data_IF_619053722231
#
_entry.id   IF_619053722231
#
_cell.length_a   1.000
_cell.length_b   1.000
_cell.length_c   1.000
_cell.angle_alpha   90.00
_cell.angle_beta   90.00
_cell.angle_gamma   90.00
#
_symmetry.space_group_name_H-M   'P 1'
#
loop_
_entity.id
_entity.type
_entity.pdbx_description
1 polymer ?
#
# COMPACT_ATOMS: atom_id res chain seq x y z
N UNK A 1 5.09 -26.81 -22.77
CA UNK A 1 4.30 -26.34 -21.24
C UNK A 1 3.63 -25.16 -21.66
N UNK A 2 2.47 -24.58 -22.26
CA UNK A 2 1.74 -23.60 -22.49
C UNK A 2 1.93 -22.64 -21.01
N UNK A 3 2.13 -21.88 -20.61
CA UNK A 3 1.58 -21.32 -19.46
C UNK A 3 0.49 -20.57 -19.80
N UNK A 4 -0.64 -20.89 -18.99
CA UNK A 4 -2.08 -20.45 -18.78
C UNK A 4 -1.67 -18.90 -18.56
N UNK A 5 -2.46 -17.85 -19.96
CA UNK A 5 -2.59 -16.80 -20.12
C UNK A 5 -3.35 -16.06 -18.96
N UNK A 6 -3.78 -16.32 -18.21
CA UNK A 6 -4.97 -15.94 -17.66
C UNK A 6 -4.59 -16.57 -15.72
N UNK A 7 -3.76 -16.16 -15.31
CA UNK A 7 -3.91 -16.25 -13.69
C UNK A 7 -3.35 -14.50 -13.59
N UNK A 8 -4.51 -13.91 -12.84
CA UNK A 8 -3.96 -12.37 -12.26
C UNK A 8 -2.33 -12.50 -11.51
N UNK A 9 -1.86 -12.04 -12.36
CA UNK A 9 -0.30 -12.03 -11.80
C UNK A 9 -0.57 -10.80 -10.61
N UNK A 10 -0.63 -11.51 -9.81
CA UNK A 10 -0.49 -10.77 -8.58
C UNK A 10 0.67 -9.99 -7.97
N UNK A 11 0.33 -8.81 -7.44
CA UNK A 11 1.47 -7.55 -7.03
C UNK A 11 2.32 -8.62 -5.86
N UNK A 12 3.75 -9.02 -6.11
CA UNK A 12 4.47 -9.76 -5.39
C UNK A 12 5.55 -8.84 -4.78
N UNK A 13 5.44 -9.01 -3.71
CA UNK A 13 6.44 -7.91 -2.58
C UNK A 13 7.32 -8.51 -2.43
N UNK A 14 8.84 -8.40 -3.31
CA UNK A 14 9.85 -9.49 -3.39
C UNK A 14 11.06 -8.75 -2.17
N UNK A 15 11.41 -7.77 -1.96
CA UNK A 15 12.40 -6.96 -1.23
C UNK A 15 11.56 -5.61 -0.71
N UNK A 16 11.85 -4.96 0.62
CA UNK A 16 11.54 -3.56 0.57
C UNK A 16 12.73 -3.42 1.00
N UNK A 17 13.18 -2.03 1.89
CA UNK A 17 13.96 -2.20 2.90
C UNK A 17 14.57 -0.51 1.92
N UNK A 18 15.69 0.40 2.81
CA UNK A 18 16.06 1.40 2.42
C UNK A 18 15.25 2.58 1.49
N UNK A 19 14.21 2.65 1.64
CA UNK A 19 12.92 3.75 1.54
C UNK A 19 13.02 2.93 -0.42
N UNK A 20 12.59 1.64 -0.95
CA UNK A 20 12.57 1.09 -2.34
C UNK A 20 12.00 0.02 -1.62
N UNK A 21 11.07 0.19 -2.48
CA UNK A 21 10.39 -1.71 -3.09
C UNK A 21 10.47 -2.49 -4.50
N UNK A 22 10.85 -3.74 -4.38
CA UNK A 22 10.67 -4.40 -5.34
C UNK A 22 9.59 -5.43 -5.38
N UNK A 23 8.97 -5.10 -6.51
CA UNK A 23 7.55 -5.83 -6.42
C UNK A 23 7.30 -6.07 -8.06
N UNK A 24 6.77 -7.77 -7.83
CA UNK A 24 6.70 -7.87 -9.13
C UNK A 24 7.83 -7.58 -10.82
N UNK A 25 9.09 -7.86 -10.41
CA UNK A 25 10.55 -7.17 -11.08
C UNK A 25 10.52 -5.70 -11.18
N UNK A 26 9.71 -4.84 -10.63
CA UNK A 26 9.61 -3.36 -11.07
C UNK A 26 10.33 -2.58 -9.43
N UNK A 27 10.87 -1.54 -9.65
CA UNK A 27 11.75 -1.08 -8.63
C UNK A 27 10.48 0.32 -8.35
N UNK A 28 10.05 0.63 -6.89
CA UNK A 28 9.50 1.82 -6.84
C UNK A 28 10.05 2.28 -5.27
N UNK A 29 10.31 3.74 -5.87
CA UNK A 29 11.05 4.52 -4.66
C UNK A 29 9.94 5.30 -3.78
N UNK A 30 10.17 5.00 -2.59
CA UNK A 30 9.28 5.93 -1.51
C UNK A 30 7.96 4.67 -1.61
N UNK A 31 6.86 5.20 -1.09
CA UNK A 31 5.82 4.84 -0.58
C UNK A 31 4.71 4.13 -1.85
N UNK A 32 4.23 2.97 -1.61
CA UNK A 32 3.36 2.61 -2.97
C UNK A 32 2.01 1.48 -2.51
N UNK A 33 1.19 2.19 -3.53
CA UNK A 33 0.23 1.20 -2.64
C UNK A 33 -0.09 0.06 -3.46
N UNK A 34 -0.40 -1.55 -3.25
CA UNK A 34 -0.22 -2.60 -3.92
C UNK A 34 -1.63 -3.05 -3.79
N UNK A 35 -1.79 -3.02 -5.10
CA UNK A 35 -3.47 -3.69 -5.56
C UNK A 35 -3.15 -5.35 -5.88
N UNK A 36 -4.44 -6.04 -6.08
CA UNK A 36 -4.04 -7.52 -6.91
C UNK A 36 -3.69 -7.52 -7.94
N UNK A 37 -3.82 -6.37 -9.00
CA UNK A 37 -3.79 -6.20 -10.60
C UNK A 37 -2.36 -5.05 -10.79
N UNK A 38 -1.78 -4.16 -9.94
CA UNK A 38 -1.48 -2.80 -10.12
C UNK A 38 -0.74 -2.67 -8.70
N UNK A 39 0.22 -1.93 -8.79
CA UNK A 39 0.97 -1.18 -7.82
C UNK A 39 1.39 0.39 -8.54
N UNK A 40 1.02 1.45 -7.56
CA UNK A 40 0.97 2.77 -7.95
C UNK A 40 1.94 3.38 -6.79
N UNK A 41 2.92 4.28 -7.35
CA UNK A 41 3.35 5.33 -6.42
C UNK A 41 2.86 6.33 -5.19
N UNK A 42 2.88 6.15 -3.84
CA UNK A 42 1.90 7.10 -3.08
C UNK A 42 2.81 8.12 -2.56
N UNK A 43 1.97 9.08 -2.89
CA UNK A 43 2.76 10.61 -2.95
C UNK A 43 3.11 10.66 -0.77
N UNK A 44 3.35 9.87 -0.34
CA UNK A 44 3.51 10.29 1.02
C UNK A 44 4.59 9.57 1.67
N UNK A 45 5.65 10.72 2.04
CA UNK A 45 6.67 10.18 2.80
C UNK A 45 6.82 10.08 4.04
N UNK A 46 5.78 10.76 4.94
CA UNK A 46 5.88 10.65 6.47
C UNK A 46 4.38 10.69 6.73
N UNK A 47 4.01 10.26 8.13
CA UNK A 47 2.91 10.35 8.73
C UNK A 47 1.86 12.00 8.30
N UNK A 48 2.64 12.77 8.67
CA UNK A 48 2.51 14.43 8.19
C UNK A 48 1.73 14.47 7.18
N UNK A 49 2.05 13.80 6.05
CA UNK A 49 1.76 14.10 4.37
C UNK A 49 0.35 13.15 4.25
N UNK A 50 0.33 12.60 5.19
CA UNK A 50 -1.50 11.40 5.23
C UNK A 50 -2.62 12.62 5.66
N UNK A 51 -3.06 12.60 4.60
CA UNK A 51 -4.46 13.74 4.50
C UNK A 51 -5.44 13.10 3.39
N UNK A 52 -6.69 13.36 3.68
CA UNK A 52 -7.78 13.16 2.84
C UNK A 52 -7.50 12.88 1.00
N UNK A 53 -6.60 13.21 0.76
CA UNK A 53 -6.19 13.55 -0.31
C UNK A 53 -5.50 12.46 -0.74
N UNK A 54 -4.69 12.41 0.45
CA UNK A 54 -3.13 10.93 -0.18
C UNK A 54 -4.32 9.66 0.47
N UNK A 55 -5.66 9.38 1.09
CA UNK A 55 -5.98 8.71 1.57
C UNK A 55 -6.92 8.49 0.24
N UNK A 56 -8.06 9.47 0.11
CA UNK A 56 -8.66 9.10 -1.75
C UNK A 56 -8.23 7.49 -2.69
N UNK A 57 -6.89 7.57 -3.28
CA UNK A 57 -7.24 5.99 -3.87
C UNK A 57 -6.92 5.12 -3.01
N UNK A 58 -6.69 4.88 -1.63
CA UNK A 58 -7.15 3.81 -0.83
C UNK A 58 -8.30 3.10 -0.58
N UNK A 59 -9.16 4.43 -0.08
CA UNK A 59 -10.40 4.26 -0.18
C UNK A 59 -11.56 3.96 -1.59
N UNK A 60 -10.93 4.59 -2.88
CA UNK A 60 -11.42 3.92 -3.80
C UNK A 60 -10.98 2.60 -4.45
N UNK A 61 -9.79 2.29 -3.84
CA UNK A 61 -9.30 1.20 -4.11
C UNK A 61 -10.16 -0.02 -3.10
N UNK A 62 -10.30 -0.01 -1.74
CA UNK A 62 -11.06 -0.37 -1.02
C UNK A 62 -12.83 -0.91 -1.48
N UNK A 63 -13.11 0.16 -2.28
CA UNK A 63 -14.56 0.07 -2.66
C UNK A 63 -14.58 -0.90 -3.49
N UNK A 64 -13.43 -1.08 -4.82
CA UNK A 64 -13.65 -1.85 -5.93
C UNK A 64 -13.59 -3.21 -5.01
N UNK A 65 -14.40 -4.17 -5.68
CA UNK A 65 -14.61 -5.93 -5.61
C UNK A 65 -12.99 -6.89 -5.73
N UNK A 66 -12.88 -7.13 -4.54
CA UNK A 66 -11.53 -7.62 -4.65
C UNK A 66 -10.47 -6.93 -4.08
N UNK A 67 -10.72 -5.15 -3.47
CA UNK A 67 -10.08 -4.17 -3.03
C UNK A 67 -8.94 -4.65 -2.20
N UNK A 68 -8.78 -2.93 -1.58
CA UNK A 68 -7.42 -3.26 -0.51
C UNK A 68 -7.89 -3.56 0.67
N UNK A 69 -7.69 -4.37 1.55
CA UNK A 69 -7.77 -4.81 2.53
C UNK A 69 -6.60 -4.04 3.89
N UNK A 70 -5.15 -4.12 3.24
CA UNK A 70 -4.11 -3.78 3.98
C UNK A 70 -3.09 -2.68 3.19
N UNK A 71 -3.31 -1.88 4.54
CA UNK A 71 -2.28 -0.88 4.03
C UNK A 71 -0.88 -0.81 4.68
N UNK A 72 0.24 -1.58 4.07
CA UNK A 72 1.60 -1.17 4.27
C UNK A 72 2.47 -0.19 4.40
N UNK A 73 2.82 0.93 5.84
CA UNK A 73 2.91 1.84 6.07
C UNK A 73 4.41 2.01 6.75
N UNK A 74 5.56 1.90 5.74
CA UNK A 74 6.67 1.77 5.56
C UNK A 74 7.23 3.52 6.47
N UNK A 75 7.73 3.38 8.26
CA UNK A 75 7.75 4.57 9.24
C UNK A 75 9.07 5.10 8.41
N UNK A 76 10.27 4.48 7.86
CA UNK A 76 11.38 4.90 7.56
C UNK A 76 12.23 4.51 8.70
N UNK A 77 13.01 4.89 9.00
CA UNK A 77 13.89 4.89 10.15
C UNK A 77 13.38 5.11 11.77
N UNK A 78 12.20 5.81 11.83
CA UNK A 78 11.55 5.77 13.06
C UNK A 78 9.70 4.52 12.73
N UNK A 79 9.43 4.22 13.86
CA UNK A 79 8.37 3.67 14.29
C UNK A 79 8.07 4.80 14.71
N UNK A 80 6.31 5.32 14.06
CA UNK A 80 5.65 6.56 14.73
C UNK A 80 3.94 5.86 14.57
N UNK A 81 3.36 5.90 15.77
CA UNK A 81 2.59 5.46 16.13
C UNK A 81 1.57 6.27 15.38
N UNK A 82 1.32 5.60 14.67
CA UNK A 82 -0.07 5.73 13.78
C UNK A 82 -1.78 6.00 14.73
N UNK A 83 -1.77 7.44 14.34
CA UNK A 83 -2.79 7.89 14.91
C UNK A 83 -3.95 7.94 14.77
N UNK A 84 -4.80 7.67 16.08
CA UNK A 84 -6.52 7.10 16.09
C UNK A 84 -7.20 7.83 15.01
N UNK A 85 -7.11 9.33 14.72
CA UNK A 85 -7.70 10.14 13.48
C UNK A 85 -7.33 9.59 12.30
N UNK A 86 -6.27 9.01 12.12
CA UNK A 86 -5.67 8.05 10.56
C UNK A 86 -6.39 6.72 10.80
N UNK A 87 -6.22 5.75 11.57
CA UNK A 87 -7.02 4.44 11.90
C UNK A 87 -8.32 4.40 11.74
N UNK A 88 -9.47 5.14 12.38
CA UNK A 88 -10.80 5.01 12.17
C UNK A 88 -11.08 5.09 10.50
N UNK A 89 -10.57 6.40 9.77
CA UNK A 89 -11.57 6.02 8.50
C UNK A 89 -11.15 4.82 7.73
N UNK A 90 -10.05 4.63 7.80
CA UNK A 90 -9.29 3.33 7.21
C UNK A 90 -10.02 2.33 7.93
N UNK A 91 -10.00 1.34 9.01
CA UNK A 91 -11.23 0.68 9.92
C UNK A 91 -12.41 0.81 9.19
N UNK A 92 -13.06 1.92 9.17
CA UNK A 92 -14.24 1.91 9.22
C UNK A 92 -14.54 1.63 7.90
N UNK A 93 -13.44 1.61 6.36
CA UNK A 93 -13.58 0.81 4.96
C UNK A 93 -12.93 -0.22 4.78
N UNK A 94 -12.98 -0.89 6.05
CA UNK A 94 -12.55 -2.84 5.95
C UNK A 94 -11.07 -2.83 5.49
N UNK A 95 -9.99 -1.35 5.90
CA UNK A 95 -8.62 -1.59 5.80
C UNK A 95 -7.84 -1.56 6.88
N UNK A 96 -6.88 -2.40 7.24
CA UNK A 96 -5.94 -2.57 7.70
C UNK A 96 -4.82 -2.19 8.04
N UNK A 97 -4.33 -0.97 8.54
CA UNK A 97 -2.79 -0.37 8.63
C UNK A 97 -1.69 -1.45 9.28
N UNK A 98 -0.80 -1.69 8.45
CA UNK A 98 0.04 -2.11 9.45
C UNK A 98 1.46 -1.52 8.97
N UNK A 99 1.90 -0.56 10.62
CA UNK A 99 3.53 -0.14 10.21
C UNK A 99 4.66 -1.07 10.44
N UNK A 100 5.47 -0.64 9.16
CA UNK A 100 6.63 -1.52 9.47
C UNK A 100 7.46 -0.50 9.36
N UNK A 101 8.70 -1.14 9.42
CA UNK A 101 9.91 -0.64 10.05
C UNK A 101 11.47 0.05 8.30
#
# INVERSE_FOLDING_TARGET
MSADPQSPSYQVVERYGAGIFQISGVSYAGSVLVFPEQTVSWNVASFADINDTALAPVFDGAALAGGIELLLLGCGPRMELVAEDLRYPLREAGIVIEPMD
#
